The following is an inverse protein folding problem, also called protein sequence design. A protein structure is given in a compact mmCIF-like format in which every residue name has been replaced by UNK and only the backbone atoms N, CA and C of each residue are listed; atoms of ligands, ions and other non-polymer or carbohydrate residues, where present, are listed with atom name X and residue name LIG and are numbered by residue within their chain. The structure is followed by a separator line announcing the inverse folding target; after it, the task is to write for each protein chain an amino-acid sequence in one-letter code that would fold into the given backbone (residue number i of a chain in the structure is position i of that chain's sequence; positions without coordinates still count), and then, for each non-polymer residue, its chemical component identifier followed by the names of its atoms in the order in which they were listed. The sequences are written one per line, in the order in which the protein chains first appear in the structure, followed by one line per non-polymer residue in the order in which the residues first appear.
data_IF_394127302705
#
_entry.id   IF_394127302705
#
_cell.length_a   1.000
_cell.length_b   1.000
_cell.length_c   1.000
_cell.angle_alpha   90.00
_cell.angle_beta   90.00
_cell.angle_gamma   90.00
#
_symmetry.space_group_name_H-M   'P 1'
#
loop_
_entity.id
_entity.type
_entity.pdbx_description
1 polymer ?
#
# COMPACT_ATOMS: atom_id res chain seq x y z
N UNK A 1 -21.04 26.37 10.97
CA UNK A 1 -19.80 25.18 11.26
C UNK A 1 -18.82 25.40 9.84
N UNK A 2 -19.53 25.81 8.68
CA UNK A 2 -18.76 25.35 7.08
C UNK A 2 -17.45 26.16 7.44
N UNK A 3 -17.79 27.51 8.09
CA UNK A 3 -16.20 28.56 8.06
C UNK A 3 -15.24 28.63 8.49
N UNK A 4 -15.30 28.10 9.72
CA UNK A 4 -13.78 27.57 10.87
C UNK A 4 -13.18 26.14 9.41
N UNK A 5 -13.93 25.73 9.31
CA UNK A 5 -13.27 24.31 8.39
C UNK A 5 -12.55 25.21 6.91
N UNK A 6 -12.79 26.08 6.52
CA UNK A 6 -12.35 26.15 5.09
C UNK A 6 -11.21 27.20 5.68
N UNK A 7 -11.19 28.23 6.49
CA UNK A 7 -10.02 29.06 7.58
C UNK A 7 -8.91 28.19 7.90
N UNK A 8 -8.78 26.90 8.44
CA UNK A 8 -8.22 25.78 8.62
C UNK A 8 -7.13 25.51 7.73
N UNK A 9 -8.60 24.93 6.36
CA UNK A 9 -7.67 24.45 4.76
C UNK A 9 -7.06 25.42 4.31
N UNK A 10 -7.12 26.70 4.15
CA UNK A 10 -6.54 27.83 3.49
C UNK A 10 -4.88 27.97 4.16
N UNK A 11 -5.11 27.60 5.61
CA UNK A 11 -3.72 28.29 6.00
C UNK A 11 -2.81 26.71 6.30
N UNK A 12 -2.92 25.81 6.18
CA UNK A 12 -2.63 24.53 6.15
C UNK A 12 -2.18 24.27 4.52
N UNK A 13 -2.50 25.02 3.49
CA UNK A 13 -2.36 25.18 2.20
C UNK A 13 -1.25 25.92 1.91
N UNK A 14 -1.30 27.01 2.48
CA UNK A 14 -0.71 28.19 2.76
C UNK A 14 0.94 27.97 3.44
N UNK A 15 1.46 26.82 4.66
CA UNK A 15 2.51 26.38 4.89
C UNK A 15 2.76 25.78 4.18
N UNK A 16 1.87 24.47 3.42
CA UNK A 16 2.74 23.47 2.58
C UNK A 16 3.62 23.93 1.29
N UNK A 17 2.55 25.08 0.60
CA UNK A 17 3.64 25.63 -0.54
C UNK A 17 4.47 26.46 0.33
N UNK A 18 4.33 27.37 1.02
CA UNK A 18 5.62 28.06 1.78
C UNK A 18 6.70 27.03 2.07
N UNK A 19 6.30 25.66 2.50
CA UNK A 19 7.48 24.75 2.93
C UNK A 19 8.22 24.00 1.53
N UNK A 20 7.77 23.82 0.66
CA UNK A 20 8.04 23.87 -1.13
C UNK A 20 8.83 24.65 -1.49
N UNK A 21 8.82 26.06 -1.45
CA UNK A 21 9.44 27.08 -1.95
C UNK A 21 11.29 26.81 -1.20
N UNK A 22 10.61 26.91 0.29
CA UNK A 22 12.09 26.83 0.75
C UNK A 22 12.88 25.87 1.26
N UNK A 23 12.43 24.45 0.20
CA UNK A 23 12.85 23.65 0.07
C UNK A 23 13.24 23.63 -1.69
N UNK A 24 13.15 24.69 -2.32
CA UNK A 24 13.83 24.55 -3.66
C UNK A 24 12.83 24.33 -4.63
N UNK A 25 11.59 22.93 -3.73
CA UNK A 25 10.80 22.34 -4.77
C UNK A 25 9.19 23.09 -5.46
N UNK A 26 9.30 22.42 -6.71
CA UNK A 26 8.30 23.13 -7.38
C UNK A 26 6.77 23.33 -6.73
N UNK A 27 5.59 24.27 -6.57
CA UNK A 27 4.94 24.43 -6.01
C UNK A 27 3.49 24.00 -6.88
N UNK A 28 3.64 23.09 -7.93
CA UNK A 28 2.15 22.47 -8.20
C UNK A 28 2.96 21.86 -9.47
N UNK A 29 1.68 20.56 -10.38
CA UNK A 29 3.03 19.56 -11.61
C UNK A 29 3.34 18.70 -11.38
N UNK A 30 3.57 18.23 -9.54
CA UNK A 30 3.21 16.96 -9.07
C UNK A 30 2.38 15.94 -9.27
N UNK A 31 2.47 14.59 -9.60
CA UNK A 31 1.59 13.37 -9.73
C UNK A 31 1.75 12.38 -8.63
N UNK A 32 1.08 11.82 -8.33
CA UNK A 32 0.85 10.58 -7.09
C UNK A 32 1.51 8.98 -8.11
N UNK A 33 2.79 9.27 -7.88
CA UNK A 33 2.93 7.55 -8.88
C UNK A 33 2.54 6.48 -8.21
N UNK A 34 2.22 5.80 -6.86
CA UNK A 34 1.86 5.04 -5.86
C UNK A 34 1.28 5.19 -4.69
N UNK A 35 0.68 4.93 -3.96
CA UNK A 35 0.86 4.52 -2.58
C UNK A 35 1.48 3.70 -1.99
N UNK A 36 2.03 4.19 -1.04
CA UNK A 36 2.41 2.94 0.25
C UNK A 36 1.27 2.62 1.28
N UNK A 37 1.09 1.64 1.74
CA UNK A 37 0.87 1.00 3.10
C UNK A 37 2.19 0.74 3.78
N UNK A 38 2.20 1.63 4.61
CA UNK A 38 3.20 1.09 5.67
C UNK A 38 2.65 -0.01 6.92
N UNK A 39 1.90 -0.59 6.60
CA UNK A 39 0.69 -1.17 7.54
C UNK A 39 0.30 -0.65 9.07
N UNK A 40 1.15 0.31 9.60
CA UNK A 40 1.02 0.91 10.87
C UNK A 40 0.89 2.48 10.25
N UNK A 41 0.49 3.11 11.33
CA UNK A 41 0.27 4.97 11.36
C UNK A 41 1.68 5.49 11.88
N UNK A 42 3.10 5.36 11.41
CA UNK A 42 3.98 5.16 12.15
C UNK A 42 4.91 6.61 11.04
N UNK A 43 4.91 6.51 9.81
CA UNK A 43 5.46 6.79 8.51
C UNK A 43 5.45 8.92 8.77
N UNK A 44 6.47 9.16 8.46
CA UNK A 44 6.51 10.75 8.66
C UNK A 44 5.76 11.21 7.23
N UNK A 45 5.88 12.11 6.67
CA UNK A 45 5.11 13.01 5.53
C UNK A 45 6.43 14.01 5.53
N UNK A 46 7.32 13.74 4.26
CA UNK A 46 8.00 14.63 4.20
C UNK A 46 8.43 16.23 4.16
N UNK A 47 7.02 16.49 3.58
CA UNK A 47 6.70 17.98 3.33
C UNK A 47 6.16 18.30 4.53
N UNK A 48 5.49 17.90 5.31
CA UNK A 48 4.65 18.85 6.74
C UNK A 48 5.66 17.90 7.59
N UNK A 49 6.04 17.14 7.97
CA UNK A 49 6.51 16.40 9.00
C UNK A 49 5.71 15.73 10.17
N UNK A 50 4.42 15.54 9.71
CA UNK A 50 2.87 14.57 10.59
C UNK A 50 3.95 13.20 10.35
N UNK A 51 3.86 13.03 11.42
CA UNK A 51 4.31 11.30 12.09
C UNK A 51 3.62 10.27 11.93
N UNK A 52 2.60 10.36 11.44
CA UNK A 52 1.60 9.69 11.80
C UNK A 52 0.50 9.20 10.37
N UNK A 53 1.58 8.95 9.40
CA UNK A 53 0.80 8.63 8.03
C UNK A 53 1.09 7.07 8.36
N UNK A 54 0.08 6.60 7.75
CA UNK A 54 -0.26 4.92 7.40
C UNK A 54 0.03 5.02 6.04
N UNK A 55 -0.58 5.80 4.62
CA UNK A 55 -0.78 5.41 3.43
C UNK A 55 0.24 6.87 2.97
N UNK A 56 1.60 6.56 2.66
CA UNK A 56 2.05 7.76 2.00
C UNK A 56 2.16 7.35 0.35
N UNK A 57 1.97 8.82 -0.19
CA UNK A 57 1.79 8.85 -1.50
C UNK A 57 2.82 9.45 -1.94
N UNK A 58 3.45 8.75 -2.76
CA UNK A 58 5.27 8.94 -3.61
C UNK A 58 4.68 10.15 -4.47
N UNK A 59 5.25 10.99 -4.54
CA UNK A 59 4.98 12.16 -5.53
C UNK A 59 6.14 12.54 -6.44
N UNK A 60 6.23 12.74 -7.72
CA UNK A 60 6.60 12.98 -8.64
C UNK A 60 6.50 14.31 -9.38
N UNK A 61 7.43 14.99 -9.69
CA UNK A 61 7.97 16.17 -10.71
C UNK A 61 8.94 15.96 -11.57
N UNK A 62 8.89 16.01 -12.82
CA UNK A 62 9.67 16.26 -13.36
C UNK A 62 11.38 16.96 -13.76
N UNK A 63 10.86 18.00 -12.23
CA UNK A 63 12.15 18.67 -12.46
C UNK A 63 12.83 18.41 -11.13
N UNK A 64 12.07 17.17 -10.75
CA UNK A 64 12.79 16.42 -9.13
C UNK A 64 13.05 15.43 -9.69
N UNK A 65 14.46 14.65 -9.53
CA UNK A 65 15.31 13.89 -9.39
C UNK A 65 14.87 12.45 -9.07
N UNK A 66 13.77 13.19 -7.56
CA UNK A 66 13.47 11.88 -6.81
C UNK A 66 12.29 11.89 -6.77
N UNK A 67 11.12 10.96 -5.73
CA UNK A 67 10.20 10.86 -5.23
C UNK A 67 9.94 11.92 -4.07
N UNK A 68 8.67 12.22 -3.27
CA UNK A 68 8.80 12.91 -2.64
C UNK A 68 7.71 12.05 -1.95
N UNK A 69 7.81 11.15 -0.38
CA UNK A 69 6.60 10.41 0.13
C UNK A 69 6.12 11.34 1.22
N UNK A 70 4.46 11.54 0.99
CA UNK A 70 4.03 12.63 1.36
C UNK A 70 2.46 11.95 1.96
N UNK A 71 1.80 12.85 3.46
CA UNK A 71 0.39 12.52 3.57
C UNK A 71 -1.12 13.01 2.47
N UNK A 72 -1.66 12.02 2.56
CA UNK A 72 -3.15 12.68 1.32
C UNK A 72 -3.20 14.55 1.48
N UNK A 73 -3.09 15.09 2.48
CA UNK A 73 -3.70 16.23 2.35
C UNK A 73 -2.41 16.86 1.66
N UNK A 74 -0.96 16.52 2.16
CA UNK A 74 0.01 17.05 0.79
C UNK A 74 0.04 16.83 -0.33
N UNK A 75 -0.36 15.48 -0.66
CA UNK A 75 -0.79 14.96 -2.31
C UNK A 75 -1.79 16.17 -2.70
N UNK A 76 -2.69 16.17 -2.22
CA UNK A 76 -3.84 16.93 -2.84
C UNK A 76 -3.80 18.93 -2.78
N UNK A 77 -2.66 18.97 -2.14
CA UNK A 77 -1.94 20.64 -2.28
C UNK A 77 -0.90 20.58 -3.33
N UNK A 78 -0.51 19.82 -3.48
CA UNK A 78 0.96 19.35 -4.54
C UNK A 78 0.52 19.15 -6.09
N UNK A 79 -0.43 18.46 -5.75
CA UNK A 79 -0.84 17.81 -7.01
C UNK A 79 -2.29 18.84 -7.71
N UNK A 80 -2.65 20.18 -6.94
CA UNK A 80 -3.57 20.45 -7.02
C UNK A 80 -5.06 19.92 -7.23
N UNK A 81 -5.16 18.68 -6.66
CA UNK A 81 -6.29 17.42 -7.01
C UNK A 81 -6.95 16.83 -5.52
N UNK A 82 -7.18 17.55 -4.68
CA UNK A 82 -7.87 17.44 -3.46
C UNK A 82 -8.67 16.37 -3.27
N UNK A 83 -9.66 16.22 -4.43
CA UNK A 83 -10.44 14.90 -4.30
C UNK A 83 -9.48 13.28 -4.63
N UNK A 84 -8.73 14.05 -5.72
CA UNK A 84 -8.47 12.75 -6.06
C UNK A 84 -7.26 11.94 -5.35
N UNK A 85 -6.65 12.93 -4.92
CA UNK A 85 -5.87 12.25 -3.48
C UNK A 85 -6.64 11.44 -2.35
N UNK A 86 -7.82 11.91 -2.03
CA UNK A 86 -8.74 11.11 -1.46
C UNK A 86 -9.06 10.04 -1.75
N UNK A 87 -9.61 9.97 -3.00
CA UNK A 87 -10.16 8.92 -3.75
C UNK A 87 -9.07 7.96 -3.93
N UNK A 88 -8.01 8.37 -4.30
CA UNK A 88 -7.02 7.01 -4.27
C UNK A 88 -5.91 6.60 -2.90
N UNK A 89 -6.46 7.75 -1.81
CA UNK A 89 -6.16 6.77 -0.08
C UNK A 89 -7.24 5.70 -0.21
N UNK A 90 -8.58 6.38 -0.47
CA UNK A 90 -9.82 5.15 -0.17
C UNK A 90 -9.45 3.97 -0.48
N UNK A 91 -8.78 3.75 -1.99
CA UNK A 91 -8.61 2.63 -2.68
C UNK A 91 -7.58 1.59 -1.96
N UNK A 92 -6.69 2.70 -1.66
CA UNK A 92 -5.59 2.27 -1.05
C UNK A 92 -6.20 1.77 0.39
N UNK A 93 -6.70 2.30 1.17
CA UNK A 93 -7.26 1.54 3.05
C UNK A 93 -8.33 0.71 2.29
N UNK A 94 -9.10 0.23 0.92
CA UNK A 94 -10.26 -0.45 0.65
C UNK A 94 -9.47 -2.04 0.14
N UNK A 95 -7.98 -1.62 -0.21
CA UNK A 95 -7.35 -3.47 -0.99
C UNK A 95 -6.50 -3.01 0.79
N UNK A 96 -6.14 -2.52 1.48
CA UNK A 96 -5.51 -3.37 2.63
C UNK A 96 -6.94 -3.51 3.47
N UNK A 97 -7.66 -3.69 3.44
CA UNK A 97 -8.97 -4.20 3.86
C UNK A 97 -9.18 -5.50 3.68
N UNK A 98 -8.87 -5.35 2.09
CA UNK A 98 -9.16 -6.66 1.52
C UNK A 98 -8.41 -7.70 1.51
N UNK A 99 -6.80 -7.05 1.92
CA UNK A 99 -5.65 -8.05 2.31
C UNK A 99 -5.91 -8.37 3.89
N UNK A 100 -6.42 -7.97 4.85
CA UNK A 100 -6.34 -8.60 5.99
C UNK A 100 -7.34 -9.14 5.93
N UNK A 101 -8.40 -8.84 5.43
CA UNK A 101 -9.65 -9.97 5.28
C UNK A 101 -9.46 -11.37 4.27
N UNK A 102 -8.01 -10.96 3.54
CA UNK A 102 -7.77 -12.33 2.63
C UNK A 102 -6.71 -13.17 3.95
N UNK A 103 -6.08 -12.83 4.24
CA UNK A 103 -4.69 -13.22 5.41
C UNK A 103 -5.67 -13.72 6.62
N UNK A 104 -6.46 -13.38 7.33
CA UNK A 104 -6.75 -13.73 8.37
C UNK A 104 -8.60 -14.50 8.08
N UNK A 105 -8.95 -14.96 7.00
CA UNK A 105 -10.29 -15.18 6.76
C UNK A 105 -9.99 -16.90 6.31
N UNK A 106 -10.80 -17.85 7.01
CA UNK A 106 -11.09 -18.87 6.43
C UNK A 106 -10.26 -19.50 5.17
N UNK A 107 -9.41 -20.47 5.59
CA UNK A 107 -8.20 -21.43 4.18
C UNK A 107 -9.11 -23.23 4.53
N UNK A 108 -9.10 -23.35 3.82
CA UNK A 108 -9.51 -24.90 3.68
C UNK A 108 -7.61 -25.44 3.75
N UNK A 109 -7.84 -26.28 4.59
CA UNK A 109 -6.40 -27.06 5.19
C UNK A 109 -6.55 -28.53 4.67
N UNK A 110 -5.79 -28.73 4.37
CA UNK A 110 -5.99 -30.30 4.26
C UNK A 110 -4.35 -30.64 4.26
N UNK A 111 -3.98 -32.30 4.90
CA UNK A 111 -3.30 -33.34 4.86
C UNK A 111 -2.50 -33.76 3.84
N UNK A 112 -1.25 -33.45 3.67
CA UNK A 112 -0.70 -34.15 2.20
C UNK A 112 0.13 -35.52 3.00
N UNK A 113 1.02 -35.08 4.08
CA UNK A 113 1.92 -35.91 4.73
C UNK A 113 2.29 -35.33 6.23
N UNK A 114 2.73 -36.59 6.92
CA UNK A 114 2.93 -36.13 8.30
C UNK A 114 4.09 -34.82 8.33
N UNK A 115 4.53 -34.11 7.37
CA UNK A 115 5.22 -33.63 7.17
C UNK A 115 5.18 -31.98 6.49
N UNK A 116 3.91 -32.46 5.80
CA UNK A 116 3.37 -30.76 5.00
C UNK A 116 2.11 -30.52 4.85
N UNK A 117 1.75 -29.24 5.34
CA UNK A 117 -0.06 -28.66 5.73
C UNK A 117 -0.17 -27.88 4.35
N UNK A 118 -1.51 -28.22 4.02
CA UNK A 118 -1.68 -27.12 2.43
C UNK A 118 -2.94 -26.40 2.81
N UNK A 119 -2.97 -25.36 2.56
CA UNK A 119 -3.98 -24.28 2.95
C UNK A 119 -4.55 -23.97 1.35
N UNK A 120 -5.64 -23.95 0.98
CA UNK A 120 -6.19 -23.56 -0.80
C UNK A 120 -7.73 -22.39 -0.01
N UNK A 121 -7.50 -21.28 -0.41
CA UNK A 121 -8.69 -20.63 -0.59
C UNK A 121 -9.22 -19.53 -2.39
N UNK A 122 -10.57 -19.91 -2.54
CA UNK A 122 -10.66 -19.19 -3.87
C UNK A 122 -10.50 -17.56 -3.72
N UNK A 123 -10.08 -16.76 -4.23
CA UNK A 123 -10.47 -15.38 -4.66
C UNK A 123 -11.72 -15.31 -4.90
N UNK A 124 -12.41 -14.23 -4.75
CA UNK A 124 -13.53 -14.04 -5.48
C UNK A 124 -13.61 -12.93 -6.76
N UNK A 125 -14.11 -13.79 -7.50
CA UNK A 125 -13.62 -13.83 -9.07
C UNK A 125 -12.57 -14.19 -9.88
N UNK A 126 -11.60 -14.73 -8.98
CA UNK A 126 -10.26 -14.62 -8.64
C UNK A 126 -9.51 -16.25 -9.22
N UNK A 127 -8.07 -16.78 -8.88
CA UNK A 127 -7.82 -18.10 -8.97
C UNK A 127 -7.94 -18.79 -7.51
N UNK A 128 -7.68 -19.86 -7.64
CA UNK A 128 -7.46 -20.99 -6.23
C UNK A 128 -6.54 -20.47 -5.97
N UNK A 129 -5.74 -19.73 -4.38
CA UNK A 129 -4.90 -19.80 -3.82
C UNK A 129 -4.37 -20.79 -3.01
N UNK A 130 -3.02 -21.38 -3.13
CA UNK A 130 -2.68 -22.09 -2.76
C UNK A 130 -1.30 -21.96 -1.62
N UNK A 131 -1.13 -22.40 -0.25
CA UNK A 131 0.09 -21.91 0.13
C UNK A 131 0.33 -23.69 0.69
N UNK A 132 1.30 -23.66 1.03
CA UNK A 132 2.04 -24.73 1.49
C UNK A 132 3.12 -24.97 2.38
N UNK A 133 3.15 -25.58 3.56
CA UNK A 133 4.55 -25.27 4.68
C UNK A 133 4.87 -26.66 4.51
N UNK A 134 6.33 -26.81 4.48
CA UNK A 134 7.23 -28.07 3.84
C UNK A 134 7.58 -28.39 5.85
N UNK A 135 8.38 -29.46 5.87
CA UNK A 135 9.30 -30.23 6.93
C UNK A 135 10.21 -29.22 7.46
N UNK A 136 10.39 -28.18 6.91
CA UNK A 136 11.65 -27.32 7.88
C UNK A 136 10.50 -25.87 8.09
N UNK A 137 8.92 -25.93 7.86
CA UNK A 137 8.39 -24.99 8.50
C UNK A 137 8.07 -23.63 7.27
N UNK A 138 8.93 -24.07 6.58
CA UNK A 138 9.22 -22.93 5.35
C UNK A 138 7.69 -23.16 4.78
N UNK A 139 7.02 -22.18 4.50
CA UNK A 139 6.03 -21.24 3.38
C UNK A 139 6.38 -21.58 1.95
N UNK A 140 5.46 -21.89 1.24
CA UNK A 140 5.86 -21.72 -0.37
C UNK A 140 4.66 -21.13 -0.77
N UNK A 141 4.27 -20.77 -1.67
CA UNK A 141 3.08 -20.01 -2.70
C UNK A 141 2.79 -20.85 -4.08
N UNK A 142 1.85 -21.59 -4.34
CA UNK A 142 1.66 -21.72 -5.97
C UNK A 142 1.54 -20.04 -6.83
N UNK A 143 2.12 -20.17 -7.55
CA UNK A 143 2.02 -19.30 -8.39
C UNK A 143 2.83 -19.16 -9.64
N UNK A 144 2.64 -19.10 -11.22
CA UNK A 144 3.25 -18.72 -11.92
C UNK A 144 3.29 -20.52 -12.54
N UNK A 145 2.70 -21.59 -11.90
CA UNK A 145 2.82 -23.20 -12.72
C UNK A 145 3.86 -23.58 -11.47
N UNK A 146 4.61 -23.24 -11.01
CA UNK A 146 5.51 -23.55 -9.71
C UNK A 146 5.37 -22.84 -8.29
N UNK A 147 6.21 -23.82 -7.49
CA UNK A 147 6.03 -23.33 -5.95
C UNK A 147 7.14 -22.39 -6.11
N UNK A 148 6.87 -21.10 -4.97
CA UNK A 148 7.97 -20.24 -4.40
C UNK A 148 7.84 -20.01 -3.00
N UNK A 149 9.37 -19.95 -2.74
CA UNK A 149 9.55 -19.57 -1.51
C UNK A 149 10.06 -18.66 -0.98
N UNK A 150 10.27 -17.68 -1.83
CA UNK A 150 10.27 -16.68 -1.41
C UNK A 150 9.73 -14.97 -2.28
N UNK A 151 9.26 -14.26 -1.67
CA UNK A 151 8.21 -12.76 -1.71
C UNK A 151 9.89 -11.45 -1.72
N UNK A 152 9.61 -10.75 -2.92
CA UNK A 152 11.06 -9.92 -2.91
C UNK A 152 12.30 -10.42 -2.40
N UNK A 153 12.64 -11.16 -2.65
CA UNK A 153 14.07 -12.07 -2.24
C UNK A 153 14.14 -12.12 -0.53
N UNK A 154 13.23 -12.20 0.10
CA UNK A 154 12.97 -12.87 1.62
C UNK A 154 12.43 -14.15 1.38
N UNK A 155 13.06 -14.90 1.94
CA UNK A 155 12.09 -15.94 2.37
C UNK A 155 10.86 -15.85 3.71
N UNK A 156 9.86 -17.05 3.05
CA UNK A 156 8.51 -16.99 4.27
C UNK A 156 8.38 -18.02 5.11
N UNK A 157 8.73 -17.49 5.97
CA UNK A 157 8.50 -18.16 7.43
C UNK A 157 7.22 -17.97 8.18
N UNK A 158 6.03 -17.26 7.47
CA UNK A 158 4.89 -17.39 8.13
C UNK A 158 3.84 -17.58 7.21
N UNK A 159 2.88 -18.00 7.61
CA UNK A 159 1.37 -18.17 6.99
C UNK A 159 1.34 -16.70 6.69
N UNK A 160 0.96 -16.00 7.05
CA UNK A 160 0.97 -14.64 6.82
C UNK A 160 1.42 -13.91 5.32
N UNK A 161 2.96 -13.79 6.05
CA UNK A 161 3.77 -13.97 4.47
C UNK A 161 3.41 -14.24 3.01
N UNK A 162 3.18 -15.20 3.25
CA UNK A 162 3.03 -16.52 2.17
C UNK A 162 1.19 -15.82 1.15
N UNK A 163 0.51 -15.67 2.67
CA UNK A 163 -1.06 -15.18 2.24
C UNK A 163 -0.89 -13.77 1.55
N UNK A 164 -0.16 -12.43 2.28
CA UNK A 164 -0.02 -11.66 1.42
C UNK A 164 0.84 -11.99 0.13
N UNK A 165 1.56 -12.35 -0.27
CA UNK A 165 2.46 -12.81 -1.24
C UNK A 165 1.34 -13.13 -2.34
N UNK A 166 0.76 -13.97 -1.70
CA UNK A 166 -0.57 -14.32 -2.96
C UNK A 166 -1.36 -13.24 -3.26
N UNK A 167 -2.27 -12.71 -2.58
CA UNK A 167 -2.78 -11.66 -2.41
C UNK A 167 -2.18 -10.65 -3.46
N UNK A 168 -0.84 -10.00 -3.12
CA UNK A 168 0.06 -9.36 -3.94
C UNK A 168 -0.30 -9.45 -5.65
N UNK A 169 -0.13 -10.85 -5.56
CA UNK A 169 0.31 -11.49 -7.19
C UNK A 169 -0.81 -11.68 -7.99
N UNK A 170 -2.12 -11.84 -6.86
CA UNK A 170 -3.49 -11.76 -7.57
C UNK A 170 -4.51 -10.42 -7.68
N UNK A 171 -4.13 -10.20 -6.93
CA UNK A 171 -4.76 -8.62 -6.68
C UNK A 171 -4.04 -7.21 -6.88
N UNK A 172 -3.65 -7.07 -8.50
CA UNK A 172 -2.52 -6.38 -8.59
C UNK A 172 -3.03 -4.85 -8.41
N UNK A 173 -2.07 -3.93 -7.83
CA UNK A 173 -2.67 -2.22 -7.76
C UNK A 173 -2.99 -2.32 -8.98
N UNK A 174 -4.54 -1.47 -9.11
CA UNK A 174 -4.68 -0.62 -10.45
C UNK A 174 -3.43 -0.09 -10.56
N UNK A 175 -2.50 -0.40 -12.16
CA UNK A 175 -2.52 1.37 -12.47
C UNK A 175 -2.86 2.11 -12.82
N UNK A 176 -2.93 2.94 -11.77
CA UNK A 176 -3.13 4.73 -12.13
C UNK A 176 -2.99 5.05 -13.54
N UNK A 177 -3.98 4.88 -14.35
CA UNK A 177 -3.55 5.35 -15.83
C UNK A 177 -4.32 7.11 -15.52
#
# INVERSE_FOLDING_TARGET
MRQAACVSDSIYKSRCLKRLRELGLPTEGWVCEWIEDTDEPEAVCELCGCARVRFLHHMRHPMVGHTIAVGCLCDGIMSGDELGAYEREREARNRAKRRQTFIHGKWASSWQSPHSTRWEKKMRGGPICVIRQDADGRYAVWHGGRWCYHCRGQEMTTFAQAASALFTANDPKRRQT
#
